data_IF_144477643170
#
_entry.id   IF_144477643170
#
_cell.length_a   1.000
_cell.length_b   1.000
_cell.length_c   1.000
_cell.angle_alpha   90.00
_cell.angle_beta   90.00
_cell.angle_gamma   90.00
#
_symmetry.space_group_name_H-M   'P 1'
#
loop_
_entity.id
_entity.type
_entity.pdbx_description
1 polymer ?
#
# COMPACT_ATOMS: atom_id res chain seq x y z
N UNK A 1 2.75 -34.17 -16.51
CA UNK A 1 2.32 -33.38 -15.26
C UNK A 1 3.47 -33.00 -14.54
N UNK A 2 4.49 -32.11 -14.09
CA UNK A 2 4.81 -31.23 -13.59
C UNK A 2 3.95 -30.15 -12.58
N UNK A 3 3.87 -30.35 -11.35
CA UNK A 3 3.50 -29.74 -10.62
C UNK A 3 4.39 -28.93 -9.86
N UNK A 4 3.99 -27.28 -10.18
CA UNK A 4 4.63 -26.03 -9.96
C UNK A 4 5.16 -26.16 -8.19
N UNK A 5 6.15 -26.13 -8.33
CA UNK A 5 6.97 -26.35 -7.18
C UNK A 5 6.29 -25.00 -6.29
N UNK A 6 5.72 -24.87 -5.26
CA UNK A 6 5.58 -23.64 -4.11
C UNK A 6 7.05 -22.81 -3.69
N UNK A 7 7.13 -21.72 -4.24
CA UNK A 7 8.08 -21.00 -3.53
C UNK A 7 7.59 -20.67 -2.64
N UNK A 8 7.86 -21.40 -1.58
CA UNK A 8 8.10 -21.18 -0.09
C UNK A 8 9.34 -19.97 0.19
N UNK A 9 8.62 -18.81 0.81
CA UNK A 9 9.40 -17.61 0.95
C UNK A 9 11.06 -18.22 2.07
N UNK A 10 11.91 -17.40 1.62
CA UNK A 10 13.28 -18.57 2.03
C UNK A 10 13.35 -18.62 3.82
N UNK A 11 13.45 -19.32 4.81
CA UNK A 11 13.34 -19.39 6.05
C UNK A 11 14.44 -17.98 6.18
N UNK A 12 14.55 -17.19 7.18
CA UNK A 12 15.02 -16.17 7.80
C UNK A 12 14.12 -15.46 8.78
N UNK A 13 14.82 -14.28 10.25
CA UNK A 13 14.02 -13.55 10.45
C UNK A 13 13.07 -12.31 9.51
N UNK A 14 11.79 -12.29 10.03
CA UNK A 14 10.74 -11.44 9.15
C UNK A 14 11.34 -10.08 8.89
N UNK A 15 11.46 -9.48 7.50
CA UNK A 15 11.98 -8.56 6.92
C UNK A 15 12.04 -7.51 8.02
N UNK A 16 12.85 -6.85 8.02
CA UNK A 16 13.12 -5.50 8.95
C UNK A 16 12.10 -4.62 8.66
N UNK A 17 11.37 -4.15 9.95
CA UNK A 17 9.98 -3.35 9.69
C UNK A 17 10.19 -1.74 8.58
N UNK A 18 10.99 -1.65 8.97
CA UNK A 18 11.54 -0.15 7.94
C UNK A 18 12.41 -0.29 6.81
N UNK A 19 11.82 -0.35 5.57
CA UNK A 19 12.55 -0.51 4.62
C UNK A 19 13.37 1.08 4.32
N UNK A 20 14.93 1.24 4.09
CA UNK A 20 15.38 2.47 3.91
C UNK A 20 15.07 2.71 2.49
N UNK A 21 14.22 3.60 1.76
CA UNK A 21 13.88 3.63 0.75
C UNK A 21 14.85 4.72 -0.15
N UNK A 22 15.34 5.05 -1.25
CA UNK A 22 15.86 5.51 -1.70
C UNK A 22 15.25 6.05 -2.91
N UNK A 23 14.75 7.99 -3.60
CA UNK A 23 14.55 8.46 -4.26
C UNK A 23 15.29 9.53 -4.94
N UNK A 24 15.39 8.88 -6.21
CA UNK A 24 15.77 10.36 -7.53
C UNK A 24 15.04 11.19 -7.31
N UNK A 25 15.23 12.79 -6.61
CA UNK A 25 14.75 14.06 -7.19
C UNK A 25 15.26 14.89 -8.31
N UNK A 26 14.76 14.81 -9.00
CA UNK A 26 15.84 15.36 -10.49
C UNK A 26 14.89 16.47 -10.67
N UNK A 27 15.86 17.53 -11.70
CA UNK A 27 15.27 19.17 -11.76
C UNK A 27 15.33 18.61 -13.35
N UNK A 28 14.17 19.51 -14.04
CA UNK A 28 14.28 18.99 -15.03
C UNK A 28 14.00 20.75 -15.81
N UNK A 29 14.65 20.73 -16.89
CA UNK A 29 14.54 22.33 -17.74
C UNK A 29 13.80 22.11 -18.99
N UNK A 30 12.57 22.52 -18.84
CA UNK A 30 11.71 22.51 -19.70
C UNK A 30 11.41 23.55 -20.97
N UNK A 31 12.75 24.60 -21.03
CA UNK A 31 12.77 25.55 -22.13
C UNK A 31 11.44 25.97 -22.53
N UNK A 32 11.18 25.99 -23.70
CA UNK A 32 10.03 26.70 -24.61
C UNK A 32 9.23 25.55 -24.63
N UNK A 33 7.94 25.48 -23.54
CA UNK A 33 7.09 24.28 -23.52
C UNK A 33 6.44 24.13 -24.80
N UNK A 34 5.72 23.17 -25.41
CA UNK A 34 4.69 23.33 -26.44
C UNK A 34 3.55 22.28 -25.29
N UNK A 35 2.35 23.05 -24.72
CA UNK A 35 1.31 22.66 -24.32
C UNK A 35 0.34 22.12 -24.80
N UNK A 36 0.16 21.03 -24.73
CA UNK A 36 -1.14 19.96 -24.76
C UNK A 36 -2.06 19.18 -23.59
N UNK A 37 -3.50 20.03 -24.34
CA UNK A 37 -4.56 19.53 -23.17
C UNK A 37 -5.47 18.47 -23.97
N UNK A 38 -5.06 18.08 -25.48
CA UNK A 38 -5.91 16.57 -25.82
C UNK A 38 -5.90 15.84 -25.39
N UNK A 39 -7.05 15.05 -25.13
CA UNK A 39 -7.54 13.93 -25.02
C UNK A 39 -6.23 12.65 -25.68
N UNK A 40 -6.16 12.80 -26.88
CA UNK A 40 -5.43 12.03 -27.55
C UNK A 40 -4.64 12.44 -28.99
N UNK A 41 -3.38 13.78 -28.52
CA UNK A 41 -2.74 14.17 -29.05
C UNK A 41 -2.20 13.27 -29.95
N UNK A 42 -1.48 13.90 -31.57
CA UNK A 42 -0.71 13.31 -32.67
C UNK A 42 0.80 13.29 -32.16
N UNK A 43 1.42 12.02 -31.76
CA UNK A 43 2.97 11.83 -31.15
C UNK A 43 3.93 12.36 -31.99
N UNK A 44 3.60 12.01 -33.63
CA UNK A 44 4.44 12.60 -34.18
C UNK A 44 4.62 14.07 -34.83
N UNK A 45 3.78 14.95 -34.63
CA UNK A 45 3.04 15.98 -34.63
C UNK A 45 3.79 16.86 -33.29
N UNK A 46 3.89 16.21 -32.18
CA UNK A 46 4.48 16.64 -30.99
C UNK A 46 5.73 16.71 -30.96
N UNK A 47 6.54 15.54 -31.44
CA UNK A 47 7.88 15.07 -31.60
C UNK A 47 8.41 16.12 -32.53
N UNK A 48 7.84 16.02 -33.54
CA UNK A 48 8.30 17.06 -34.85
C UNK A 48 8.74 18.18 -34.07
N UNK A 49 7.69 19.04 -33.71
CA UNK A 49 7.59 20.39 -33.14
C UNK A 49 8.92 20.39 -32.29
N UNK A 50 9.63 19.79 -31.59
CA UNK A 50 10.83 19.60 -30.91
C UNK A 50 12.12 18.91 -31.12
N UNK A 51 11.86 18.22 -32.18
CA UNK A 51 13.16 17.50 -33.10
C UNK A 51 13.36 18.28 -34.49
N UNK A 52 12.56 19.04 -35.43
CA UNK A 52 12.62 19.02 -36.26
C UNK A 52 14.11 20.21 -36.99
N UNK A 53 14.41 20.19 -38.01
CA UNK A 53 16.02 21.04 -38.20
C UNK A 53 16.13 22.76 -37.93
N UNK A 54 14.70 23.05 -37.75
CA UNK A 54 14.67 24.25 -36.92
C UNK A 54 13.56 24.11 -35.52
N UNK A 55 13.52 23.58 -34.49
CA UNK A 55 12.92 23.15 -33.51
C UNK A 55 11.93 24.24 -32.75
N UNK A 56 11.13 24.21 -33.15
CA UNK A 56 10.19 25.77 -32.28
C UNK A 56 9.87 25.38 -30.81
N UNK A 57 10.25 24.11 -30.54
CA UNK A 57 9.63 23.74 -28.55
C UNK A 57 10.91 23.01 -28.19
N UNK A 58 11.31 23.41 -26.78
CA UNK A 58 12.34 22.04 -26.36
C UNK A 58 11.89 21.04 -25.14
N UNK A 59 10.31 20.98 -25.27
CA UNK A 59 9.86 19.95 -24.60
C UNK A 59 8.16 20.09 -24.80
N UNK A 60 7.93 19.20 -24.68
CA UNK A 60 6.02 18.78 -24.10
C UNK A 60 5.77 18.88 -23.14
N UNK A 61 4.28 19.25 -22.82
CA UNK A 61 3.97 19.72 -21.65
C UNK A 61 2.45 18.81 -21.24
N UNK A 62 1.98 18.04 -21.44
CA UNK A 62 0.33 17.13 -21.01
C UNK A 62 -0.20 17.49 -19.85
N UNK A 63 -1.20 18.19 -20.28
CA UNK A 63 -2.08 18.84 -18.87
C UNK A 63 -3.18 17.57 -18.77
N UNK A 64 -2.88 16.40 -17.98
CA UNK A 64 -3.78 15.78 -17.57
C UNK A 64 -4.55 15.78 -16.55
N UNK A 65 -4.22 16.90 -15.50
CA UNK A 65 -4.48 17.16 -14.54
C UNK A 65 -6.18 18.38 -14.86
N UNK A 66 -5.92 19.11 -15.71
CA UNK A 66 -7.04 19.70 -16.83
C UNK A 66 -8.23 18.43 -17.41
N UNK A 67 -7.56 17.56 -17.83
CA UNK A 67 -8.51 16.60 -18.60
C UNK A 67 -9.13 15.30 -17.82
N UNK A 68 -8.37 14.88 -16.61
CA UNK A 68 -9.05 13.62 -16.25
C UNK A 68 -8.61 13.70 -14.70
N UNK A 69 -8.45 14.77 -14.36
CA UNK A 69 -7.68 15.02 -12.91
C UNK A 69 -6.69 14.58 -12.41
N UNK A 70 -5.50 14.31 -13.17
CA UNK A 70 -4.73 13.57 -12.86
C UNK A 70 -3.42 14.41 -12.46
N UNK A 71 -2.12 13.40 -12.30
CA UNK A 71 -0.49 14.53 -12.92
C UNK A 71 -0.69 15.07 -14.05
N UNK A 72 0.54 16.05 -13.93
CA UNK A 72 0.56 16.72 -15.27
C UNK A 72 1.91 15.90 -15.74
N UNK A 73 2.13 16.10 -16.90
CA UNK A 73 3.13 14.69 -17.83
C UNK A 73 4.05 15.77 -18.66
N UNK A 74 5.61 16.00 -18.94
CA UNK A 74 6.25 16.46 -19.72
C UNK A 74 7.23 15.48 -20.83
N UNK A 75 7.84 15.41 -21.59
CA UNK A 75 8.67 14.91 -22.63
C UNK A 75 9.53 16.19 -22.97
N UNK A 76 11.21 15.44 -22.28
CA UNK A 76 12.16 16.38 -22.81
C UNK A 76 13.13 15.66 -23.80
N UNK A 77 13.60 16.44 -24.57
CA UNK A 77 14.60 15.09 -25.76
C UNK A 77 15.81 14.98 -25.47
N UNK A 78 16.47 16.09 -24.85
CA UNK A 78 17.99 15.87 -24.56
C UNK A 78 17.85 15.62 -23.42
N UNK A 79 18.71 14.74 -22.79
CA UNK A 79 19.41 13.92 -21.37
C UNK A 79 19.72 15.10 -20.86
N UNK A 80 20.51 16.29 -21.28
CA UNK A 80 21.06 17.45 -20.55
C UNK A 80 19.79 18.27 -19.95
N UNK A 81 19.04 17.82 -20.35
CA UNK A 81 17.54 18.95 -19.56
C UNK A 81 17.17 18.13 -18.51
N UNK A 82 17.77 16.96 -17.94
CA UNK A 82 17.35 16.03 -16.56
C UNK A 82 18.54 15.84 -15.55
N UNK A 83 18.70 16.18 -14.56
CA UNK A 83 19.91 15.79 -14.05
C UNK A 83 19.37 15.41 -12.48
N UNK A 84 20.01 14.67 -11.55
CA UNK A 84 19.46 14.25 -10.30
C UNK A 84 19.81 15.58 -9.62
N UNK A 85 19.10 16.30 -8.89
CA UNK A 85 19.20 16.92 -7.73
C UNK A 85 19.52 16.54 -6.67
N UNK A 86 19.20 15.78 -6.04
CA UNK A 86 19.02 15.08 -4.59
C UNK A 86 18.46 13.59 -4.93
N UNK A 87 19.34 12.94 -3.82
CA UNK A 87 19.23 11.42 -3.39
C UNK A 87 18.88 11.62 -1.93
N UNK A 88 17.93 11.53 -2.24
CA UNK A 88 16.45 11.42 -0.83
C UNK A 88 16.36 9.60 -0.64
N UNK A 89 16.87 10.06 1.05
CA UNK A 89 17.11 8.48 1.64
C UNK A 89 15.78 9.14 2.68
N UNK A 90 14.97 7.90 2.37
CA UNK A 90 13.84 8.43 3.65
C UNK A 90 13.18 6.82 3.70
N UNK A 91 12.71 6.53 5.05
CA UNK A 91 12.22 5.20 5.61
C UNK A 91 10.37 5.68 5.20
N UNK A 92 10.72 4.15 4.64
CA UNK A 92 8.89 3.82 4.00
C UNK A 92 8.23 3.16 5.66
N UNK A 93 7.68 3.57 6.38
CA UNK A 93 6.76 2.94 6.95
C UNK A 93 5.20 2.23 6.42
N UNK A 94 5.41 1.33 6.07
CA UNK A 94 4.33 0.01 5.65
C UNK A 94 3.06 0.08 6.46
N UNK A 95 1.64 0.48 5.87
CA UNK A 95 0.71 0.08 7.06
C UNK A 95 0.68 -1.09 8.01
N UNK A 96 0.96 -2.28 7.45
CA UNK A 96 1.22 -3.29 7.83
C UNK A 96 2.42 -3.76 9.19
N UNK A 97 3.51 -3.05 8.67
CA UNK A 97 4.56 -2.78 9.37
C UNK A 97 4.18 -2.08 10.89
N UNK A 98 3.51 -1.32 10.59
CA UNK A 98 2.83 -0.30 11.38
C UNK A 98 1.76 -1.02 12.68
N UNK A 99 1.27 -1.80 11.91
CA UNK A 99 0.11 -2.76 12.85
C UNK A 99 0.81 -3.87 13.49
N UNK A 100 1.60 -4.57 12.68
CA UNK A 100 2.44 -5.54 13.71
C UNK A 100 3.03 -4.95 14.83
N UNK A 101 3.76 -3.59 14.37
CA UNK A 101 4.24 -3.13 16.27
C UNK A 101 3.41 -3.06 17.05
N UNK A 102 2.57 -2.08 16.85
CA UNK A 102 1.18 -2.03 17.33
C UNK A 102 0.56 -3.49 18.17
N UNK A 103 0.31 -4.64 17.39
CA UNK A 103 -0.43 -6.19 17.93
C UNK A 103 0.89 -6.21 18.79
N UNK A 104 1.98 -6.05 18.86
CA UNK A 104 3.04 -6.96 19.53
C UNK A 104 3.44 -5.99 21.07
N UNK A 105 3.16 -4.63 20.84
CA UNK A 105 3.49 -3.78 22.07
C UNK A 105 1.90 -4.33 22.57
N UNK A 106 0.66 -4.27 22.46
CA UNK A 106 -0.36 -4.98 22.63
C UNK A 106 -0.24 -6.37 23.70
N UNK A 107 0.88 -7.21 22.99
CA UNK A 107 1.24 -8.76 23.33
C UNK A 107 1.49 -8.32 24.73
N UNK A 108 2.85 -7.26 24.14
CA UNK A 108 4.20 -7.27 25.25
C UNK A 108 3.49 -7.14 26.59
N UNK A 109 2.44 -5.54 26.49
CA UNK A 109 1.71 -5.21 27.88
C UNK A 109 0.52 -6.69 28.62
N UNK A 110 -0.18 -6.89 27.56
CA UNK A 110 -0.92 -8.60 27.91
C UNK A 110 -0.01 -9.64 28.93
N UNK A 111 1.29 -9.53 28.15
CA UNK A 111 2.42 -10.54 29.22
C UNK A 111 2.72 -9.91 30.45
N UNK A 112 2.95 -8.34 30.66
CA UNK A 112 3.11 -7.51 31.50
C UNK A 112 2.35 -7.25 32.70
N UNK A 113 0.82 -7.80 32.14
CA UNK A 113 -0.45 -7.62 32.94
C UNK A 113 -0.93 -5.99 32.99
N UNK A 114 -0.36 -5.34 32.00
CA UNK A 114 -0.74 -3.80 31.89
C UNK A 114 -2.04 -3.62 30.60
N UNK A 115 -2.31 -4.92 30.16
CA UNK A 115 -3.61 -4.70 28.73
C UNK A 115 -4.54 -4.65 29.56
N UNK A 116 -5.31 -3.36 29.21
CA UNK A 116 -7.15 -3.12 29.36
C UNK A 116 -7.46 -2.66 27.72
N UNK A 117 -7.21 -3.21 27.07
CA UNK A 117 -7.73 -3.15 25.64
C UNK A 117 -6.25 -1.96 24.82
N UNK A 118 -6.82 -1.88 23.77
CA UNK A 118 -6.02 -0.76 22.66
C UNK A 118 -6.38 0.94 23.44
N UNK A 119 -4.94 1.50 23.00
CA UNK A 119 -5.46 2.43 23.65
C UNK A 119 -5.80 3.18 22.50
N UNK A 120 -5.86 4.70 22.50
CA UNK A 120 -6.78 5.96 21.28
C UNK A 120 -5.94 5.58 20.30
N UNK A 121 -4.88 5.32 20.23
CA UNK A 121 -3.85 5.98 19.10
C UNK A 121 -3.49 4.80 18.65
N UNK A 122 -3.27 3.42 19.21
CA UNK A 122 -3.14 2.12 18.77
C UNK A 122 -5.29 1.79 17.93
N UNK A 123 -5.75 2.09 18.19
CA UNK A 123 -7.12 2.02 18.02
C UNK A 123 -7.25 2.98 16.63
N UNK A 124 -6.71 4.04 16.19
CA UNK A 124 -6.81 5.05 15.56
C UNK A 124 -5.96 3.94 14.15
N UNK A 125 -4.88 3.17 14.44
CA UNK A 125 -4.28 2.54 13.51
C UNK A 125 -4.84 1.08 13.04
N UNK A 126 -5.23 0.46 14.02
CA UNK A 126 -5.94 -0.51 13.93
C UNK A 126 -6.90 -0.22 12.79
N UNK A 127 -7.65 0.68 13.25
CA UNK A 127 -9.16 1.75 12.02
C UNK A 127 -8.58 1.75 11.08
N UNK A 128 -7.11 2.26 10.78
CA UNK A 128 -6.96 2.92 9.40
C UNK A 128 -6.39 1.46 8.52
N UNK A 129 -6.22 0.57 8.99
CA UNK A 129 -5.80 -1.14 8.53
C UNK A 129 -7.39 -0.99 8.03
N UNK A 130 -8.19 -1.38 9.28
CA UNK A 130 -9.17 -1.63 8.46
C UNK A 130 -10.12 -1.05 7.34
N UNK A 131 -9.63 0.19 7.47
CA UNK A 131 -10.32 1.01 6.30
C UNK A 131 -9.69 0.60 5.43
N UNK A 132 -8.41 0.65 4.79
CA UNK A 132 -8.19 0.10 3.77
C UNK A 132 -8.69 -0.88 3.39
N UNK A 133 -8.38 -2.24 3.63
CA UNK A 133 -9.34 -3.67 3.54
C UNK A 133 -10.92 -3.42 3.22
N UNK A 134 -11.41 -2.73 4.52
CA UNK A 134 -12.92 -2.77 3.84
C UNK A 134 -13.87 -1.87 2.96
N UNK A 135 -12.82 -1.19 2.56
CA UNK A 135 -12.81 -0.89 0.53
C UNK A 135 -13.14 -1.44 -0.22
N UNK A 136 -14.20 -1.74 -0.91
CA UNK A 136 -15.19 -0.60 -1.09
C UNK A 136 -16.39 -0.65 -0.52
N UNK A 137 -16.78 -1.73 0.62
CA UNK A 137 -17.55 -2.86 1.46
C UNK A 137 -17.96 -1.92 2.34
N UNK A 138 -18.14 -0.17 2.35
CA UNK A 138 -18.67 0.25 3.28
C UNK A 138 -18.17 -0.15 4.92
N UNK A 139 -17.16 -0.23 4.89
CA UNK A 139 -16.65 -0.84 6.61
C UNK A 139 -16.65 -2.00 7.02
N UNK A 140 -17.12 -3.35 6.61
CA UNK A 140 -17.31 -4.63 6.20
C UNK A 140 -16.76 -5.85 5.05
N UNK A 141 -15.48 -6.26 5.72
CA UNK A 141 -14.99 -7.29 4.82
C UNK A 141 -15.32 -8.51 4.99
N UNK A 142 -15.41 -9.40 3.82
CA UNK A 142 -15.57 -10.74 3.32
C UNK A 142 -14.63 -11.59 3.64
N UNK A 143 -14.59 -13.05 3.74
CA UNK A 143 -13.82 -14.23 3.71
C UNK A 143 -12.42 -13.97 2.91
N UNK A 144 -12.35 -13.22 2.07
CA UNK A 144 -11.08 -13.14 0.90
C UNK A 144 -10.48 -12.03 1.56
N UNK A 145 -10.74 -10.74 1.68
CA UNK A 145 -10.41 -9.24 2.32
C UNK A 145 -10.02 -9.86 4.18
N UNK A 146 -10.68 -10.56 4.70
CA UNK A 146 -10.07 -11.30 5.80
C UNK A 146 -8.45 -12.01 5.66
N UNK A 147 -8.50 -12.88 4.39
CA UNK A 147 -7.68 -13.77 4.74
C UNK A 147 -6.11 -12.53 3.94
N UNK A 148 -6.30 -11.67 3.21
CA UNK A 148 -5.53 -10.15 2.50
C UNK A 148 -5.07 -9.70 4.09
N UNK A 149 -5.86 -9.30 4.76
CA UNK A 149 -5.74 -8.59 5.97
C UNK A 149 -4.36 -9.28 7.25
N UNK A 150 -5.31 -10.26 7.19
CA UNK A 150 -4.34 -12.18 8.06
C UNK A 150 -3.23 -12.24 7.49
N UNK A 151 -2.67 -12.57 6.02
CA UNK A 151 -1.18 -12.77 5.74
C UNK A 151 -1.00 -11.32 5.81
N UNK A 152 -0.97 -10.24 5.04
CA UNK A 152 -0.47 -9.08 5.80
C UNK A 152 0.14 -8.43 7.35
N UNK A 153 -0.50 -9.28 8.30
CA UNK A 153 0.00 -8.99 9.41
C UNK A 153 0.47 -10.49 9.89
N UNK A 154 1.26 -11.14 9.04
CA UNK A 154 2.04 -12.26 9.12
C UNK A 154 1.10 -13.00 10.35
N UNK A 155 0.02 -13.54 10.28
CA UNK A 155 -1.12 -14.04 11.10
C UNK A 155 -1.97 -15.08 9.92
N UNK A 156 -0.96 -15.66 8.65
CA UNK A 156 -1.65 -16.41 7.99
C UNK A 156 -2.33 -17.68 8.68
N UNK A 157 -4.03 -18.18 8.45
CA UNK A 157 -4.17 -19.50 9.08
C UNK A 157 -3.29 -20.56 8.50
N UNK A 158 -3.49 -21.54 9.38
CA UNK A 158 -2.60 -22.74 8.91
C UNK A 158 -3.34 -23.50 7.69
N UNK A 159 -4.80 -23.69 7.15
CA UNK A 159 -5.22 -23.99 6.12
C UNK A 159 -6.06 -22.94 5.28
N UNK A 160 -5.50 -22.12 4.41
CA UNK A 160 -5.99 -21.15 3.77
C UNK A 160 -7.75 -21.42 3.18
N UNK A 161 -7.75 -22.33 2.94
CA UNK A 161 -9.20 -22.67 2.55
C UNK A 161 -10.34 -23.17 4.01
N UNK A 162 -10.35 -24.34 5.01
CA UNK A 162 -10.89 -24.68 5.70
C UNK A 162 -10.76 -24.29 7.49
N UNK A 163 -9.22 -23.64 7.33
CA UNK A 163 -9.44 -23.17 8.53
C UNK A 163 -9.63 -21.21 8.36
N UNK A 164 -9.51 -20.90 7.19
CA UNK A 164 -10.57 -19.35 6.98
C UNK A 164 -11.44 -19.92 6.71
N UNK A 165 -12.28 -20.74 7.03
CA UNK A 165 -14.11 -20.55 6.50
C UNK A 165 -14.29 -20.39 8.60
N UNK A 166 -13.65 -21.95 8.99
CA UNK A 166 -13.75 -21.90 10.64
C UNK A 166 -13.04 -20.26 11.15
N UNK A 167 -12.47 -19.93 11.09
CA UNK A 167 -11.65 -18.25 11.50
C UNK A 167 -12.73 -17.82 10.79
N UNK A 168 -13.41 -17.62 9.69
CA UNK A 168 -14.19 -16.58 9.29
C UNK A 168 -15.54 -16.77 10.28
N UNK A 169 -16.09 -18.14 10.21
CA UNK A 169 -17.60 -18.00 11.23
C UNK A 169 -17.15 -18.12 12.79
N UNK A 170 -15.80 -18.08 13.26
CA UNK A 170 -15.57 -18.12 14.49
C UNK A 170 -15.97 -16.26 14.69
N UNK A 171 -15.24 -15.35 14.01
CA UNK A 171 -15.39 -14.07 14.30
C UNK A 171 -16.78 -13.23 13.48
N UNK A 172 -17.35 -13.63 12.92
CA UNK A 172 -18.44 -13.51 12.67
C UNK A 172 -19.80 -13.93 13.54
N UNK A 173 -19.34 -13.50 14.90
CA UNK A 173 -20.68 -13.98 15.63
C UNK A 173 -21.97 -12.83 16.03
N UNK A 174 -22.12 -11.59 14.63
CA UNK A 174 -23.51 -11.29 14.23
C UNK A 174 -24.18 -12.42 13.29
N UNK A 175 -23.21 -13.36 12.68
CA UNK A 175 -23.88 -13.98 11.41
C UNK A 175 -24.48 -13.13 10.65
N UNK A 176 -23.56 -12.16 9.89
CA UNK A 176 -24.60 -11.25 9.39
C UNK A 176 -23.83 -11.33 7.54
N UNK A 177 -23.02 -12.01 7.79
CA UNK A 177 -22.25 -12.52 6.48
C UNK A 177 -20.87 -12.02 6.02
N UNK A 178 -20.59 -11.45 6.77
CA UNK A 178 -19.39 -10.07 6.97
C UNK A 178 -19.04 -9.89 8.36
N UNK A 179 -17.59 -9.74 8.16
CA UNK A 179 -17.40 -8.97 9.60
C UNK A 179 -17.40 -7.73 9.48
N UNK A 180 -17.66 -7.25 11.01
CA UNK A 180 -17.82 -5.56 11.28
C UNK A 180 -16.56 -5.47 11.86
N UNK A 181 -16.20 -3.80 12.22
CA UNK A 181 -15.06 -3.89 12.62
C UNK A 181 -14.69 -4.01 14.08
N UNK A 182 -16.44 -4.40 14.72
CA UNK A 182 -16.39 -4.51 16.72
C UNK A 182 -15.63 -6.13 16.58
N UNK A 183 -16.26 -7.10 15.58
CA UNK A 183 -15.94 -8.35 15.37
C UNK A 183 -14.47 -8.32 15.29
N UNK A 184 -14.28 -7.63 14.59
CA UNK A 184 -12.49 -7.46 14.06
C UNK A 184 -11.83 -7.13 15.12
N UNK A 185 -11.90 -5.97 15.98
CA UNK A 185 -11.32 -5.99 16.92
C UNK A 185 -10.97 -6.90 18.37
N UNK A 186 -12.64 -7.41 18.38
CA UNK A 186 -12.96 -8.32 19.48
C UNK A 186 -11.35 -10.00 19.27
N UNK A 187 -11.23 -9.92 17.85
CA UNK A 187 -10.69 -11.17 17.63
C UNK A 187 -9.18 -10.43 17.87
N UNK A 188 -8.88 -9.01 17.31
CA UNK A 188 -7.46 -8.56 17.43
C UNK A 188 -7.12 -8.97 19.51
N UNK A 189 -8.38 -8.52 19.82
CA UNK A 189 -7.76 -8.95 21.65
C UNK A 189 -7.73 -10.08 22.32
N UNK A 190 -8.41 -10.88 21.70
CA UNK A 190 -8.46 -12.44 21.59
C UNK A 190 -7.00 -13.05 21.54
N UNK A 191 -6.72 -12.99 20.02
CA UNK A 191 -5.37 -13.68 19.96
C UNK A 191 -4.15 -12.58 20.41
N UNK A 192 -4.22 -11.30 20.63
CA UNK A 192 -3.60 -10.89 21.72
C UNK A 192 -3.27 -11.77 23.12
N UNK A 193 -4.34 -11.54 23.94
CA UNK A 193 -4.36 -12.78 24.57
C UNK A 193 -3.95 -13.80 24.85
N UNK A 194 -4.03 -14.58 23.49
CA UNK A 194 -3.68 -15.83 23.05
C UNK A 194 -1.96 -15.79 22.96
N UNK A 195 -1.25 -15.02 22.55
CA UNK A 195 -0.09 -14.52 22.33
C UNK A 195 0.49 -14.26 23.55
N UNK A 196 0.04 -13.88 24.08
CA UNK A 196 0.49 -13.89 25.43
C UNK A 196 0.76 -15.22 26.72
N UNK A 197 0.02 -15.88 25.86
CA UNK A 197 0.19 -17.42 26.97
C UNK A 197 1.50 -18.08 26.69
#
# INVERSE_FOLDING_TARGET
EGVGAEMKPPPGPPPELYRDSVMLLCRSLLGKVKYTDEQRPDPDRLQRSCLSEAPEFDSVLGDRRKINGTFREFVVYHDDQVYPEFIVVYQREFFHERFQRIFFEMVDRCRRHQFHGPTADEEKVLKSLWEHYSMPHKGKIDKWQLLDLLKAIDQPPQNETDDLDATFQEINTSRSGRIDWKEFLTEVIDRVGFNAK
#
